data_IF_719102947967
#
_entry.id   IF_719102947967
#
_cell.length_a   1.000
_cell.length_b   1.000
_cell.length_c   1.000
_cell.angle_alpha   90.00
_cell.angle_beta   90.00
_cell.angle_gamma   90.00
#
_symmetry.space_group_name_H-M   'P 1'
#
loop_
_entity.id
_entity.type
_entity.pdbx_description
1 polymer ?
#
# COMPACT_ATOMS: atom_id res chain seq x y z
N UNK A 1 3.10 49.45 -4.13
CA UNK A 1 2.66 48.45 -5.14
C UNK A 1 3.41 47.35 -4.47
N UNK A 2 4.72 47.10 -4.93
CA UNK A 2 5.34 46.20 -4.32
C UNK A 2 5.46 45.05 -3.55
N UNK A 3 5.08 45.97 -1.90
CA UNK A 3 5.34 45.12 -1.13
C UNK A 3 4.12 43.48 -0.79
N UNK A 4 2.45 44.20 -1.45
CA UNK A 4 1.42 43.69 -1.17
C UNK A 4 2.08 42.37 -2.34
N UNK A 5 2.36 42.09 -3.71
CA UNK A 5 3.03 40.97 -4.01
C UNK A 5 3.93 40.15 -3.68
N UNK A 6 4.77 40.69 -3.08
CA UNK A 6 5.72 40.14 -1.97
C UNK A 6 5.15 39.46 -1.28
N UNK A 7 4.55 40.22 -0.17
CA UNK A 7 3.04 39.31 0.47
C UNK A 7 2.26 38.24 0.01
N UNK A 8 1.92 37.93 -1.13
CA UNK A 8 1.08 37.23 -1.72
C UNK A 8 2.07 36.49 -2.35
N UNK A 9 3.30 36.57 -2.73
CA UNK A 9 4.15 35.53 -3.04
C UNK A 9 4.58 34.25 -2.13
N UNK A 10 4.38 34.85 -0.75
CA UNK A 10 4.71 34.60 0.40
C UNK A 10 3.69 33.38 0.86
N UNK A 11 2.43 34.14 0.48
CA UNK A 11 1.03 33.18 0.51
C UNK A 11 1.44 31.83 0.28
N UNK A 12 1.34 32.56 -1.51
CA UNK A 12 1.43 30.37 -2.19
C UNK A 12 2.12 30.29 -2.12
N UNK A 13 3.35 30.07 -1.72
CA UNK A 13 4.72 29.92 -1.72
C UNK A 13 4.15 28.78 -0.38
N UNK A 14 3.59 29.21 0.94
CA UNK A 14 3.22 28.21 2.33
C UNK A 14 2.27 27.73 1.61
N UNK A 15 1.50 27.79 0.55
CA UNK A 15 0.22 26.90 0.54
C UNK A 15 0.48 25.67 -0.47
N UNK A 16 1.91 26.20 -1.40
CA UNK A 16 2.17 25.11 -2.13
C UNK A 16 2.94 23.90 -1.56
N UNK A 17 3.61 24.43 -0.05
CA UNK A 17 4.69 23.70 0.72
C UNK A 17 3.53 22.73 1.58
N UNK A 18 2.37 23.33 1.88
CA UNK A 18 1.87 22.57 3.03
C UNK A 18 1.16 21.64 1.55
N UNK A 19 0.40 22.10 1.14
CA UNK A 19 -0.33 21.37 -0.73
C UNK A 19 1.12 19.77 -0.49
N UNK A 20 1.95 20.30 -0.52
CA UNK A 20 3.33 19.40 -1.25
C UNK A 20 3.68 18.50 0.12
N UNK A 21 3.44 19.11 1.25
CA UNK A 21 3.38 17.97 2.75
C UNK A 21 2.09 17.36 2.52
N UNK A 22 1.76 17.49 2.41
CA UNK A 22 0.49 16.63 2.21
C UNK A 22 0.28 15.51 1.16
N UNK A 23 0.65 15.85 -0.10
CA UNK A 23 0.73 15.08 -1.16
C UNK A 23 2.45 14.05 -0.73
N UNK A 24 3.22 14.62 -0.16
CA UNK A 24 4.12 13.54 0.26
C UNK A 24 3.75 13.04 1.62
N UNK A 25 2.92 13.25 2.56
CA UNK A 25 2.65 12.83 3.69
C UNK A 25 1.71 11.10 3.40
N UNK A 26 1.46 11.37 2.18
CA UNK A 26 0.28 10.14 1.97
C UNK A 26 1.38 9.39 0.80
N UNK A 27 2.58 8.93 1.43
CA UNK A 27 3.06 8.05 1.04
C UNK A 27 2.98 7.04 -0.12
N UNK A 28 2.94 7.88 -0.72
CA UNK A 28 2.04 7.03 -2.36
C UNK A 28 3.42 6.21 -2.98
N UNK A 29 3.23 5.01 -3.01
CA UNK A 29 3.81 3.74 -3.25
C UNK A 29 3.60 2.94 -4.57
N UNK A 30 4.01 3.06 -5.57
CA UNK A 30 3.86 3.12 -7.27
C UNK A 30 4.42 1.66 -7.31
N UNK A 31 3.74 0.45 -7.35
CA UNK A 31 4.44 -1.11 -7.80
C UNK A 31 3.70 -1.53 -8.90
N UNK A 32 3.79 -2.77 -9.32
CA UNK A 32 3.80 -3.45 -10.49
C UNK A 32 3.44 -4.75 -10.11
N UNK A 33 2.23 -5.21 -10.42
CA UNK A 33 1.86 -7.12 -9.97
C UNK A 33 2.70 -7.53 -11.56
N UNK A 34 3.24 -8.09 -10.75
CA UNK A 34 3.94 -8.70 -12.41
C UNK A 34 3.58 -10.91 -12.16
N UNK A 35 2.67 -11.10 -11.21
CA UNK A 35 2.82 -12.43 -10.44
C UNK A 35 1.64 -12.42 -9.85
N UNK A 36 0.62 -13.40 -10.02
CA UNK A 36 -0.04 -14.10 -8.79
C UNK A 36 0.10 -14.25 -7.71
N UNK A 37 0.37 -13.40 -6.96
CA UNK A 37 0.81 -13.41 -5.79
C UNK A 37 -0.04 -14.26 -4.75
N UNK A 38 -0.24 -14.98 -3.25
CA UNK A 38 -0.89 -15.43 -2.92
C UNK A 38 -1.95 -14.85 -1.51
N UNK A 39 -3.17 -15.19 -1.95
CA UNK A 39 -3.93 -14.38 -1.47
C UNK A 39 -4.29 -14.91 0.09
N UNK A 40 -4.61 -14.08 1.00
CA UNK A 40 -4.46 -14.79 2.30
C UNK A 40 -5.82 -14.33 2.91
N UNK A 41 -6.60 -14.97 3.05
CA UNK A 41 -7.71 -14.84 4.08
C UNK A 41 -7.82 -14.74 5.59
N UNK A 42 -8.63 -14.43 6.38
CA UNK A 42 -8.07 -14.29 8.16
C UNK A 42 -7.69 -15.93 8.53
N UNK A 43 -6.87 -15.64 9.24
CA UNK A 43 -5.77 -17.08 9.73
C UNK A 43 -3.83 -16.46 10.09
N UNK A 44 -3.65 -17.33 10.24
CA UNK A 44 -1.83 -17.38 10.68
C UNK A 44 -1.10 -18.43 9.29
N UNK A 45 -0.34 -17.29 9.08
CA UNK A 45 1.16 -18.27 8.14
C UNK A 45 2.30 -17.69 8.85
N UNK A 46 2.92 -18.62 8.37
CA UNK A 46 4.77 -18.56 8.43
C UNK A 46 5.61 -18.81 7.20
N UNK A 47 6.21 -18.30 6.71
CA UNK A 47 7.39 -18.35 5.61
C UNK A 47 7.60 -19.42 5.75
N UNK A 48 7.55 -20.11 4.80
CA UNK A 48 8.24 -21.78 5.01
C UNK A 48 7.41 -23.22 5.24
N UNK A 49 6.53 -22.35 5.74
CA UNK A 49 5.19 -23.74 5.91
C UNK A 49 3.58 -23.34 5.12
N UNK A 50 3.51 -22.44 5.54
CA UNK A 50 1.77 -22.09 4.34
C UNK A 50 1.68 -20.60 4.15
N UNK A 51 2.56 -20.31 4.01
CA UNK A 51 3.01 -19.06 3.11
C UNK A 51 3.30 -19.19 2.11
N UNK A 52 3.08 -19.18 0.75
CA UNK A 52 3.96 -19.64 -0.82
C UNK A 52 4.20 -17.91 -1.14
N UNK A 53 4.97 -17.46 -0.07
CA UNK A 53 5.41 -16.29 -0.88
C UNK A 53 6.97 -16.38 -0.80
N UNK A 54 7.68 -15.31 -1.80
CA UNK A 54 9.19 -15.79 -1.91
C UNK A 54 9.75 -14.45 -0.80
N UNK A 55 10.82 -14.80 -0.28
CA UNK A 55 11.68 -13.77 0.84
C UNK A 55 12.23 -12.16 -0.57
N UNK A 56 11.74 -11.57 0.76
CA UNK A 56 11.32 -10.14 -0.62
C UNK A 56 10.62 -8.92 -0.13
N UNK A 57 10.89 -8.03 -0.59
CA UNK A 57 10.26 -6.75 -0.39
C UNK A 57 8.71 -6.57 -1.09
N UNK A 58 7.51 -6.44 -0.39
CA UNK A 58 6.65 -6.33 -0.65
C UNK A 58 5.62 -5.29 -0.34
N UNK A 59 4.43 -4.76 -1.11
CA UNK A 59 3.57 -3.88 -0.33
C UNK A 59 2.45 -5.02 -0.66
N UNK A 60 2.05 -4.76 1.23
CA UNK A 60 0.92 -5.66 1.47
C UNK A 60 -0.63 -4.34 1.32
N UNK A 61 -1.55 -5.01 0.56
CA UNK A 61 -2.74 -4.68 0.22
C UNK A 61 -4.05 -5.43 0.73
N UNK A 62 -5.50 -4.71 0.80
CA UNK A 62 -6.64 -5.63 1.40
C UNK A 62 -7.33 -5.68 -0.25
N UNK A 63 -7.28 -6.60 -0.55
CA UNK A 63 -7.86 -7.12 -2.11
C UNK A 63 -9.34 -6.99 -1.78
N UNK A 64 -10.00 -7.17 -0.83
CA UNK A 64 -11.28 -7.44 0.03
C UNK A 64 -11.40 -7.21 1.45
N UNK A 65 -12.69 -6.25 1.37
CA UNK A 65 -13.00 -6.01 3.01
C UNK A 65 -12.04 -4.72 3.96
N UNK A 66 -12.51 -4.74 4.53
CA UNK A 66 -11.39 -4.06 6.16
C UNK A 66 -10.99 -5.05 7.15
N UNK A 67 -9.89 -5.05 7.68
CA UNK A 67 -9.30 -6.18 8.93
C UNK A 67 -7.42 -5.25 8.54
N UNK A 68 -7.62 -6.06 9.75
CA UNK A 68 -5.86 -5.76 10.31
C UNK A 68 -4.81 -7.06 9.72
N UNK A 69 -4.27 -6.74 9.80
CA UNK A 69 -2.36 -7.60 9.74
C UNK A 69 -1.56 -7.76 10.35
N UNK A 70 -0.94 -8.57 11.22
CA UNK A 70 -0.45 -8.25 12.02
C UNK A 70 1.08 -9.53 11.40
N UNK A 71 2.56 -9.00 11.30
CA UNK A 71 3.37 -9.01 10.93
C UNK A 71 4.73 -9.02 11.54
N UNK A 72 4.91 -9.51 12.31
CA UNK A 72 6.19 -9.76 13.16
C UNK A 72 6.15 -8.53 14.32
N UNK A 73 5.51 -8.65 14.73
CA UNK A 73 4.85 -7.66 15.68
C UNK A 73 4.41 -6.56 15.45
N UNK A 74 4.04 -6.05 14.22
CA UNK A 74 3.88 -5.03 13.54
C UNK A 74 2.46 -4.80 12.93
N UNK A 75 1.09 -3.37 13.55
CA UNK A 75 0.00 -4.36 13.24
C UNK A 75 -0.22 -3.17 12.16
N UNK A 76 -0.98 -3.39 10.99
CA UNK A 76 -1.51 -3.05 10.02
C UNK A 76 -2.68 -2.82 9.37
N UNK A 77 -3.40 -1.71 9.25
CA UNK A 77 -5.03 -1.85 9.41
C UNK A 77 -5.39 -1.28 7.46
N UNK A 78 -5.82 -2.36 7.24
CA UNK A 78 -5.92 -2.31 5.73
C UNK A 78 -7.40 -2.33 5.18
N UNK A 79 -7.93 -1.39 4.04
CA UNK A 79 -9.48 -1.42 3.84
C UNK A 79 -9.50 -1.72 2.55
N UNK A 80 -10.02 -2.14 1.34
CA UNK A 80 -10.05 -2.22 0.36
C UNK A 80 -10.61 -0.95 -0.84
N UNK A 81 -11.65 0.30 0.16
CA UNK A 81 -11.75 1.12 -0.47
C UNK A 81 -10.44 2.25 -0.31
N UNK A 82 -9.41 1.76 0.12
CA UNK A 82 -8.22 2.94 0.03
C UNK A 82 -6.93 2.38 -1.25
N UNK A 83 -7.88 0.48 -1.60
CA UNK A 83 -6.73 0.53 -2.90
C UNK A 83 -7.25 1.19 -3.95
N UNK A 84 -7.19 2.19 -4.25
CA UNK A 84 -6.98 2.37 -6.18
C UNK A 84 -6.32 1.55 -6.77
N UNK A 85 -7.21 0.23 -7.31
CA UNK A 85 -6.65 -0.22 -8.74
C UNK A 85 -6.75 0.87 -9.61
N UNK A 86 -5.58 0.83 -9.97
CA UNK A 86 -5.50 1.47 -11.34
C UNK A 86 -5.68 0.67 -12.66
N UNK A 87 -7.12 0.95 -12.92
CA UNK A 87 -8.15 0.71 -13.94
C UNK A 87 -8.19 1.56 -14.84
N UNK A 88 -6.92 1.67 -15.37
CA UNK A 88 -7.01 2.00 -16.76
C UNK A 88 -5.40 2.19 -17.28
N UNK A 89 -4.34 1.05 -17.42
CA UNK A 89 -3.55 0.92 -19.00
C UNK A 89 -3.84 0.32 -19.68
N UNK A 90 -3.81 1.05 -20.97
CA UNK A 90 -4.27 0.69 -22.39
C UNK A 90 -3.77 -0.61 -22.27
N UNK A 91 -5.10 -1.77 -23.28
CA UNK A 91 -4.88 -2.96 -23.30
C UNK A 91 -3.23 -3.80 -23.71
N UNK A 92 -2.39 -3.43 -23.56
CA UNK A 92 -1.44 -3.44 -24.08
C UNK A 92 -0.10 -3.63 -22.53
N UNK A 93 -0.07 -3.11 -21.40
CA UNK A 93 0.57 -3.27 -20.22
C UNK A 93 0.09 -4.39 -19.49
N UNK A 94 1.28 -5.29 -19.16
CA UNK A 94 0.75 -6.20 -18.61
C UNK A 94 0.61 -6.15 -16.96
N UNK A 95 1.06 -5.17 -16.39
CA UNK A 95 1.32 -4.86 -15.31
C UNK A 95 0.25 -3.67 -14.85
N UNK A 96 -0.93 -4.21 -14.04
CA UNK A 96 -1.45 -2.99 -12.66
C UNK A 96 -0.61 -2.42 -12.43
N UNK A 97 -1.14 -0.99 -12.20
CA UNK A 97 -0.25 0.13 -11.37
C UNK A 97 -1.22 -0.10 -10.13
N UNK A 98 -0.77 -0.36 -8.90
CA UNK A 98 -1.37 -0.36 -7.03
C UNK A 98 -0.86 0.83 -7.15
N UNK A 99 -1.92 1.81 -6.76
CA UNK A 99 -1.78 3.32 -5.98
C UNK A 99 -2.53 2.67 -4.54
N UNK A 100 -2.12 2.62 -3.33
CA UNK A 100 -2.39 2.66 -2.06
C UNK A 100 -1.15 3.38 -1.25
N UNK A 101 -1.48 3.82 0.22
CA UNK A 101 -1.18 3.71 1.11
C UNK A 101 -0.56 2.39 1.51
N UNK A 102 -0.20 1.34 1.37
CA UNK A 102 -0.16 0.33 1.22
C UNK A 102 1.32 0.07 2.11
N UNK A 103 1.40 -0.29 3.07
CA UNK A 103 2.39 -0.76 4.18
C UNK A 103 3.70 -1.60 3.04
N UNK A 104 4.63 -1.11 2.86
CA UNK A 104 5.77 -1.62 2.78
C UNK A 104 6.40 -2.90 4.17
N UNK A 105 6.39 -4.22 3.37
CA UNK A 105 6.71 -5.32 4.19
C UNK A 105 7.94 -5.94 3.51
N UNK A 106 8.92 -6.27 4.46
CA UNK A 106 9.89 -7.38 4.66
C UNK A 106 9.69 -8.67 4.85
N UNK A 107 9.67 -9.56 3.78
CA UNK A 107 9.32 -10.91 4.06
C UNK A 107 10.53 -11.97 4.23
N UNK A 108 11.41 -12.36 5.09
CA UNK A 108 11.93 -13.32 5.61
C UNK A 108 11.64 -14.31 5.86
N UNK A 109 13.09 -15.18 5.87
CA UNK A 109 12.46 -17.04 6.63
C UNK A 109 11.42 -16.77 7.97
N UNK A 110 10.81 -17.71 8.40
CA UNK A 110 10.12 -17.20 9.41
C UNK A 110 9.53 -16.55 9.82
N UNK A 111 8.80 -15.94 8.67
CA UNK A 111 8.48 -14.18 9.01
C UNK A 111 6.88 -14.57 9.17
N UNK A 112 6.39 -14.53 10.21
CA UNK A 112 4.91 -14.77 10.82
C UNK A 112 3.76 -13.52 10.55
N UNK A 113 2.86 -13.59 9.58
CA UNK A 113 2.26 -12.92 9.14
C UNK A 113 0.39 -13.24 10.10
N UNK A 114 -0.42 -12.86 10.45
CA UNK A 114 -2.11 -12.65 11.19
C UNK A 114 -2.30 -11.80 10.83
N UNK A 115 -4.16 -12.30 9.53
CA UNK A 115 -4.51 -11.89 9.19
C UNK A 115 -6.05 -11.87 9.73
N UNK A 116 -6.75 -10.69 10.55
CA UNK A 116 -7.69 -10.76 11.22
C UNK A 116 -8.96 -9.72 10.44
N UNK A 117 -9.83 -10.17 10.22
CA UNK A 117 -11.02 -8.98 9.54
C UNK A 117 -12.28 -9.74 9.38
N UNK A 118 -13.70 -9.74 8.96
CA UNK A 118 -14.59 -10.01 8.72
C UNK A 118 -14.71 -11.27 7.54
N UNK A 119 -15.78 -11.36 7.18
CA UNK A 119 -15.52 -13.36 6.41
C UNK A 119 -15.04 -13.00 5.37
N UNK A 120 -15.30 -11.61 4.33
CA UNK A 120 -14.47 -11.45 3.00
C UNK A 120 -13.30 -10.83 3.06
N UNK A 121 -12.84 -10.63 4.15
CA UNK A 121 -11.74 -9.62 4.50
C UNK A 121 -10.42 -10.52 3.89
N UNK A 122 -9.49 -10.29 2.73
CA UNK A 122 -8.66 -10.97 2.14
C UNK A 122 -7.48 -9.94 1.60
N UNK A 123 -6.19 -10.21 1.85
CA UNK A 123 -4.87 -9.85 1.44
C UNK A 123 -4.16 -10.00 0.49
N UNK A 124 -3.40 -9.08 -0.09
CA UNK A 124 -2.37 -9.86 -1.23
C UNK A 124 -1.46 -8.65 -0.95
N UNK A 125 0.06 -9.39 -1.96
CA UNK A 125 1.32 -8.29 -2.21
C UNK A 125 1.23 -8.33 -3.49
N UNK A 126 2.44 -7.11 -3.54
CA UNK A 126 3.16 -6.94 -4.55
C UNK A 126 4.49 -7.15 -4.52
N UNK A 127 5.17 -7.44 -5.62
CA UNK A 127 6.72 -7.75 -5.13
C UNK A 127 7.14 -5.86 -5.53
N UNK A 128 8.38 -5.78 -4.97
CA UNK A 128 8.79 -4.50 -4.99
C UNK A 128 10.40 -4.64 -5.22
#
# INVERSE_FOLDING_TARGET
MKKKYVFISIIVMIVALIVYSIYQSKGVRIGFIKDDLPTLTSGSYQQGENLELTAGTYALYAKSGQGEVQIDGNIYTLNDKLYIEAKKQPMNTQNAVIYEESPKISIKSRTKISVKGDKEFSVSFIRR
#
